data_IF_900986806512
#
_entry.id   IF_900986806512
#
_cell.length_a   1.000
_cell.length_b   1.000
_cell.length_c   1.000
_cell.angle_alpha   90.00
_cell.angle_beta   90.00
_cell.angle_gamma   90.00
#
_symmetry.space_group_name_H-M   'P 1'
#
loop_
_entity.id
_entity.type
_entity.pdbx_description
1 polymer ?
#
# COMPACT_ATOMS: atom_id res chain seq x y z
N UNK A 1 -18.82 -23.71 1.62
CA UNK A 1 -17.63 -23.49 0.32
C UNK A 1 -18.69 -24.24 -1.49
N UNK A 2 -19.41 -25.03 -1.49
CA UNK A 2 -20.78 -25.30 -2.74
C UNK A 2 -20.85 -24.25 -3.25
N UNK A 3 -20.64 -23.05 -3.09
CA UNK A 3 -21.38 -21.73 -3.79
C UNK A 3 -20.12 -21.43 -4.41
N UNK A 4 -18.62 -21.59 -4.39
CA UNK A 4 -17.99 -20.93 -5.02
C UNK A 4 -17.22 -21.68 -6.23
N UNK A 5 -16.91 -22.69 -5.44
CA UNK A 5 -16.52 -23.92 -6.41
C UNK A 5 -17.32 -24.74 -6.60
N UNK A 6 -17.13 -25.06 -8.48
CA UNK A 6 -18.03 -26.85 -8.68
C UNK A 6 -17.62 -27.59 -7.85
N UNK A 7 -18.81 -28.95 -7.72
CA UNK A 7 -18.33 -29.94 -7.63
C UNK A 7 -17.33 -30.67 -7.29
N UNK A 8 -16.78 -30.77 -8.59
CA UNK A 8 -15.54 -31.19 -8.44
C UNK A 8 -14.41 -30.81 -8.41
N UNK A 9 -14.65 -29.67 -7.93
CA UNK A 9 -13.52 -29.05 -7.07
C UNK A 9 -13.43 -29.21 -6.26
N UNK A 10 -14.79 -29.10 -5.08
CA UNK A 10 -15.06 -29.05 -4.03
C UNK A 10 -14.51 -30.53 -3.66
N UNK A 11 -14.95 -31.81 -4.37
CA UNK A 11 -14.05 -33.09 -4.15
C UNK A 11 -12.36 -33.16 -3.71
N UNK A 12 -12.31 -32.74 -5.05
CA UNK A 12 -10.59 -32.21 -4.69
C UNK A 12 -10.14 -31.96 -3.53
N UNK A 13 -11.05 -30.74 -3.38
CA UNK A 13 -10.35 -30.49 -1.89
C UNK A 13 -10.41 -31.02 -0.47
N UNK A 14 -11.89 -31.89 -0.60
CA UNK A 14 -12.12 -32.27 0.65
C UNK A 14 -11.03 -33.58 1.34
N UNK A 15 -10.21 -33.74 0.72
CA UNK A 15 -8.91 -34.65 1.33
C UNK A 15 -8.13 -33.85 1.97
N UNK A 16 -7.75 -32.08 1.74
CA UNK A 16 -7.32 -31.43 2.54
C UNK A 16 -7.80 -30.64 3.50
N UNK A 17 -9.01 -30.38 3.44
CA UNK A 17 -9.62 -30.25 4.44
C UNK A 17 -9.34 -30.02 5.99
N UNK A 18 -8.32 -29.44 6.34
CA UNK A 18 -8.17 -29.85 8.23
C UNK A 18 -9.14 -29.55 9.23
N UNK A 19 -10.35 -28.92 8.58
CA UNK A 19 -11.94 -29.02 9.33
C UNK A 19 -12.52 -30.34 9.59
N UNK A 20 -12.35 -31.02 8.40
CA UNK A 20 -12.84 -32.34 8.65
C UNK A 20 -12.07 -33.45 8.70
N UNK A 21 -10.53 -33.40 8.98
CA UNK A 21 -9.72 -34.51 9.42
C UNK A 21 -8.59 -34.68 7.89
N UNK A 22 -8.62 -33.84 7.01
CA UNK A 22 -7.87 -33.88 6.00
C UNK A 22 -6.10 -33.44 5.96
N UNK A 23 -5.49 -33.98 4.93
CA UNK A 23 -3.88 -33.61 5.06
C UNK A 23 -3.46 -32.39 4.59
N UNK A 24 -2.79 -31.96 5.56
CA UNK A 24 -2.04 -30.40 4.45
C UNK A 24 -2.12 -30.84 3.22
N UNK A 25 -2.04 -30.16 2.26
CA UNK A 25 -1.44 -29.73 0.89
C UNK A 25 -0.07 -29.46 1.26
N UNK A 26 1.14 -30.27 0.41
CA UNK A 26 2.21 -30.27 0.26
C UNK A 26 2.72 -29.75 -0.90
N UNK A 27 3.44 -28.76 -1.05
CA UNK A 27 3.99 -28.72 -2.67
C UNK A 27 5.72 -28.54 -1.98
N UNK A 28 6.30 -29.08 -3.06
CA UNK A 28 7.83 -29.51 -2.85
C UNK A 28 8.20 -29.29 -4.46
N UNK A 29 8.85 -28.06 -4.77
CA UNK A 29 9.44 -27.47 -6.35
C UNK A 29 10.93 -26.71 -6.08
N UNK A 30 11.43 -26.64 -6.99
CA UNK A 30 12.79 -25.68 -7.23
C UNK A 30 13.26 -25.39 -8.17
N UNK A 31 14.07 -23.87 -8.08
CA UNK A 31 14.72 -23.52 -9.56
C UNK A 31 16.10 -22.94 -9.04
N UNK A 32 16.58 -22.81 -10.22
CA UNK A 32 18.06 -22.00 -9.95
C UNK A 32 18.05 -20.98 -10.47
N UNK A 33 18.23 -20.06 -9.75
CA UNK A 33 18.44 -18.56 -10.22
C UNK A 33 19.76 -17.97 -9.93
N UNK A 34 20.44 -17.45 -11.07
CA UNK A 34 21.71 -16.60 -11.74
C UNK A 34 21.25 -15.53 -11.66
N UNK A 35 21.80 -14.20 -11.01
CA UNK A 35 22.20 -12.73 -11.41
C UNK A 35 23.77 -12.89 -11.64
N UNK A 36 23.74 -11.54 -12.12
CA UNK A 36 25.09 -10.85 -12.41
C UNK A 36 24.66 -9.35 -12.70
N UNK A 37 24.98 -9.01 -12.26
CA UNK A 37 25.12 -7.07 -12.40
C UNK A 37 26.49 -6.18 -12.37
N UNK A 38 26.59 -5.37 -12.90
CA UNK A 38 27.80 -4.42 -13.46
C UNK A 38 27.28 -3.41 -13.19
N UNK A 39 27.90 -2.82 -12.18
CA UNK A 39 27.83 -0.98 -12.51
C UNK A 39 28.96 0.15 -12.22
N UNK A 40 28.98 0.98 -13.01
CA UNK A 40 29.74 2.37 -13.42
C UNK A 40 28.94 3.54 -13.37
N UNK A 41 29.49 4.36 -11.98
CA UNK A 41 29.14 5.27 -11.22
C UNK A 41 30.18 6.57 -10.90
N UNK A 42 29.60 8.06 -11.62
CA UNK A 42 30.53 9.12 -11.13
C UNK A 42 29.98 9.66 -10.51
N UNK A 43 30.48 10.96 -9.89
CA UNK A 43 29.78 12.25 -9.26
C UNK A 43 30.67 13.23 -9.86
N UNK A 44 30.29 13.97 -10.84
CA UNK A 44 31.24 15.12 -10.56
C UNK A 44 30.45 16.13 -10.58
N UNK A 45 31.73 17.41 -10.17
CA UNK A 45 30.95 18.81 -9.42
C UNK A 45 31.99 19.80 -10.08
N UNK A 46 31.26 20.79 -10.71
CA UNK A 46 31.82 21.47 -11.70
C UNK A 46 31.01 22.86 -11.45
N UNK A 47 31.62 24.18 -9.96
CA UNK A 47 31.48 25.07 -9.89
C UNK A 47 30.01 24.32 -8.69
N UNK A 48 28.90 25.27 -9.42
CA UNK A 48 28.10 25.62 -9.17
C UNK A 48 26.88 24.01 -9.30
N UNK A 49 27.60 23.47 -10.23
CA UNK A 49 26.47 22.07 -11.15
C UNK A 49 27.33 20.93 -10.25
N UNK A 50 26.48 19.86 -10.27
CA UNK A 50 26.90 18.75 -9.48
C UNK A 50 26.05 17.43 -10.62
N UNK A 51 26.61 16.79 -11.17
CA UNK A 51 25.88 15.42 -12.02
C UNK A 51 26.67 14.32 -11.10
N UNK A 52 25.30 13.37 -11.33
CA UNK A 52 25.68 11.82 -10.73
C UNK A 52 25.45 11.26 -12.27
N UNK A 53 26.06 10.82 -12.77
CA UNK A 53 25.78 9.47 -13.99
C UNK A 53 26.21 8.04 -13.77
N UNK A 54 25.54 7.22 -13.62
CA UNK A 54 25.48 5.97 -13.46
C UNK A 54 24.97 5.10 -14.67
N UNK A 55 25.48 3.96 -15.03
CA UNK A 55 24.90 2.62 -15.30
C UNK A 55 24.97 1.45 -15.05
N UNK A 56 24.03 0.63 -14.45
CA UNK A 56 23.89 -0.62 -14.35
C UNK A 56 23.47 -1.63 -15.66
N UNK A 57 24.40 -2.64 -15.67
CA UNK A 57 23.78 -3.47 -16.29
C UNK A 57 23.20 -5.28 -15.71
N UNK A 58 22.00 -5.75 -15.71
CA UNK A 58 21.76 -6.53 -15.07
C UNK A 58 21.23 -7.88 -15.77
N UNK A 59 21.63 -9.04 -15.70
CA UNK A 59 21.21 -10.22 -16.69
C UNK A 59 20.66 -11.43 -15.16
N UNK A 60 19.44 -11.54 -15.08
CA UNK A 60 18.45 -13.03 -14.51
C UNK A 60 18.06 -13.68 -15.57
N UNK A 61 18.58 -14.60 -14.86
CA UNK A 61 18.76 -15.80 -15.85
C UNK A 61 17.75 -16.96 -14.71
N UNK A 62 16.45 -16.72 -14.50
CA UNK A 62 16.17 -18.00 -13.87
C UNK A 62 14.69 -18.32 -14.40
N UNK A 63 13.32 -18.80 -13.73
CA UNK A 63 12.17 -19.25 -14.58
C UNK A 63 12.02 -18.38 -16.01
N UNK A 64 12.46 -17.33 -16.11
CA UNK A 64 12.57 -16.37 -17.00
C UNK A 64 14.35 -15.51 -17.27
N UNK A 65 14.33 -15.41 -18.42
CA UNK A 65 15.61 -14.62 -18.91
C UNK A 65 15.02 -13.34 -19.50
N UNK A 66 16.25 -12.35 -18.48
CA UNK A 66 15.37 -10.78 -18.31
C UNK A 66 17.58 -10.20 -18.66
N UNK A 67 17.40 -9.37 -19.52
CA UNK A 67 18.76 -8.54 -19.68
C UNK A 67 18.49 -6.99 -20.10
N UNK A 68 18.76 -6.29 -18.74
CA UNK A 68 18.30 -4.92 -18.64
C UNK A 68 19.45 -3.99 -18.80
N UNK A 69 19.22 -2.83 -18.71
CA UNK A 69 20.42 -1.32 -18.73
C UNK A 69 19.27 -0.69 -18.06
N UNK A 70 20.45 -0.13 -16.79
CA UNK A 70 19.84 0.77 -15.86
C UNK A 70 20.32 2.20 -15.83
N UNK A 71 20.29 2.78 -16.45
CA UNK A 71 20.62 4.48 -16.39
C UNK A 71 20.18 4.93 -15.24
N UNK A 72 21.20 5.96 -14.90
CA UNK A 72 20.81 7.10 -13.57
C UNK A 72 21.85 8.29 -14.22
N UNK A 73 20.80 9.05 -13.96
CA UNK A 73 21.36 10.54 -14.29
C UNK A 73 20.54 11.34 -13.06
N UNK A 74 21.42 11.84 -12.16
CA UNK A 74 21.12 12.82 -12.02
C UNK A 74 21.97 14.48 -12.11
N UNK A 75 20.88 16.04 -11.98
CA UNK A 75 21.80 17.27 -12.10
C UNK A 75 21.15 17.81 -11.28
N UNK A 76 21.98 18.53 -10.70
CA UNK A 76 21.82 19.70 -9.81
C UNK A 76 22.41 20.93 -9.73
N UNK A 77 21.59 22.10 -9.17
CA UNK A 77 22.24 23.44 -9.35
C UNK A 77 21.81 24.23 -8.45
N UNK A 78 23.50 24.83 -7.88
CA UNK A 78 23.53 25.31 -6.42
C UNK A 78 23.48 27.07 -6.83
N UNK A 79 22.05 27.31 -6.52
CA UNK A 79 22.46 29.06 -7.05
C UNK A 79 22.50 29.78 -5.64
N UNK A 80 24.27 29.89 -4.79
CA UNK A 80 24.80 30.37 -3.83
C UNK A 80 24.07 31.41 -3.16
N UNK A 81 23.84 32.74 -4.08
CA UNK A 81 23.75 33.74 -3.62
C UNK A 81 21.69 34.05 -3.03
N UNK A 82 20.94 33.00 -3.44
CA UNK A 82 20.14 32.91 -2.40
C UNK A 82 19.72 31.45 -1.55
N UNK A 83 20.58 30.60 -1.97
CA UNK A 83 20.78 29.33 -0.97
C UNK A 83 19.88 28.50 -1.68
N UNK A 84 19.40 28.43 -2.64
CA UNK A 84 18.50 27.65 -3.52
C UNK A 84 19.40 26.10 -4.21
N UNK A 85 18.36 25.09 -4.62
CA UNK A 85 19.14 23.84 -5.05
C UNK A 85 18.08 23.51 -5.95
N UNK A 86 18.59 23.52 -7.64
CA UNK A 86 17.43 22.85 -8.32
C UNK A 86 17.62 21.26 -8.71
N UNK A 87 17.18 20.64 -8.87
CA UNK A 87 17.44 19.35 -8.94
C UNK A 87 16.75 18.36 -10.12
N UNK A 88 16.86 17.94 -10.86
CA UNK A 88 16.62 16.68 -11.70
C UNK A 88 16.97 15.17 -11.93
N UNK A 89 16.23 14.57 -11.90
CA UNK A 89 16.91 12.98 -12.24
C UNK A 89 16.06 12.20 -13.03
N UNK A 90 16.69 11.23 -13.41
CA UNK A 90 15.80 9.66 -13.73
C UNK A 90 16.92 8.80 -13.48
N UNK A 91 16.21 7.94 -13.11
CA UNK A 91 16.23 6.43 -12.91
C UNK A 91 15.69 5.05 -13.87
N UNK A 92 16.39 4.52 -14.08
CA UNK A 92 15.65 3.00 -14.49
C UNK A 92 16.19 2.13 -13.52
N UNK A 93 15.20 0.78 -13.43
CA UNK A 93 15.20 -0.02 -12.06
C UNK A 93 14.60 -0.87 -12.58
N UNK A 94 15.20 -2.71 -12.34
CA UNK A 94 14.87 -3.72 -12.69
C UNK A 94 14.01 -4.21 -11.24
N UNK A 95 12.91 -4.72 -11.18
CA UNK A 95 12.41 -5.61 -10.54
C UNK A 95 12.23 -6.94 -10.59
N UNK A 96 12.84 -7.73 -10.17
CA UNK A 96 13.40 -9.02 -10.14
C UNK A 96 11.81 -9.87 -8.84
N UNK A 97 11.13 -10.38 -9.41
CA UNK A 97 10.08 -11.40 -8.77
C UNK A 97 10.22 -12.05 -7.49
N UNK A 98 9.72 -12.54 -6.33
CA UNK A 98 10.63 -13.21 -5.26
C UNK A 98 10.01 -14.81 -5.82
N UNK A 99 11.41 -15.41 -5.78
CA UNK A 99 11.66 -17.04 -6.06
C UNK A 99 10.71 -17.84 -5.57
N UNK A 100 10.43 -17.88 -4.49
CA UNK A 100 9.79 -18.55 -3.56
C UNK A 100 8.33 -18.67 -4.11
N UNK A 101 7.43 -17.71 -4.81
CA UNK A 101 6.25 -17.63 -5.74
C UNK A 101 6.32 -17.68 -6.80
N UNK A 102 7.35 -17.95 -7.62
CA UNK A 102 7.76 -18.07 -8.97
C UNK A 102 7.30 -19.38 -9.41
N UNK A 103 8.10 -20.43 -8.52
CA UNK A 103 7.72 -21.32 -8.47
C UNK A 103 6.93 -22.47 -8.34
N UNK A 104 5.99 -22.03 -7.63
CA UNK A 104 4.45 -22.46 -7.38
C UNK A 104 3.85 -21.70 -9.01
N UNK A 105 3.93 -20.37 -8.99
CA UNK A 105 3.15 -20.02 -10.32
C UNK A 105 3.47 -20.87 -11.78
N UNK A 106 4.99 -21.10 -11.64
CA UNK A 106 5.47 -21.65 -13.20
C UNK A 106 5.57 -23.69 -13.30
N UNK A 107 5.56 -23.97 -12.01
CA UNK A 107 5.88 -25.71 -12.00
C UNK A 107 4.26 -26.44 -10.92
N UNK A 108 4.01 -25.27 -10.18
CA UNK A 108 2.26 -26.15 -9.56
C UNK A 108 1.27 -26.28 -11.01
N UNK A 109 1.20 -26.06 -11.42
CA UNK A 109 0.27 -26.30 -11.96
C UNK A 109 0.69 -27.76 -13.27
N UNK A 110 1.87 -28.34 -12.50
CA UNK A 110 1.63 -29.89 -13.17
C UNK A 110 1.17 -30.70 -11.64
N UNK A 111 0.98 -29.67 -10.50
CA UNK A 111 0.65 -30.55 -9.44
C UNK A 111 -0.87 -30.67 -10.04
N UNK A 112 -1.74 -32.02 -9.75
CA UNK A 112 -3.39 -32.56 -10.28
C UNK A 112 -4.06 -31.36 -9.23
N UNK A 113 -3.49 -30.96 -7.75
CA UNK A 113 -4.39 -30.09 -6.88
C UNK A 113 -4.08 -28.47 -7.10
N UNK A 114 -3.51 -27.88 -7.66
CA UNK A 114 -3.03 -26.48 -8.06
C UNK A 114 -3.71 -26.77 -9.50
N UNK A 115 -4.04 -27.63 -10.21
CA UNK A 115 -4.57 -27.52 -11.50
C UNK A 115 -5.88 -27.24 -11.29
N UNK A 116 -6.57 -27.59 -10.50
CA UNK A 116 -7.96 -27.85 -10.09
C UNK A 116 -8.39 -26.29 -9.08
N UNK A 117 -7.28 -25.87 -8.60
CA UNK A 117 -7.73 -24.23 -7.93
C UNK A 117 -7.64 -23.16 -8.76
N UNK A 118 -7.01 -23.39 -9.67
CA UNK A 118 -6.28 -21.58 -10.45
C UNK A 118 -7.66 -21.93 -11.53
N UNK A 119 -7.99 -22.56 -12.35
CA UNK A 119 -8.78 -22.50 -13.69
C UNK A 119 -10.24 -21.97 -12.54
N UNK A 120 -11.03 -22.36 -12.03
CA UNK A 120 -11.94 -21.70 -11.20
C UNK A 120 -11.89 -19.95 -10.85
N UNK A 121 -10.65 -19.81 -10.70
CA UNK A 121 -10.15 -18.14 -10.84
C UNK A 121 -10.26 -17.55 -11.88
N UNK A 122 -10.40 -17.92 -13.05
CA UNK A 122 -10.27 -17.24 -14.44
C UNK A 122 -8.84 -17.54 -15.12
N UNK A 123 -7.84 -18.13 -13.88
CA UNK A 123 -6.44 -18.24 -14.39
C UNK A 123 -5.78 -19.45 -14.84
N UNK A 124 -5.45 -19.32 -16.36
CA UNK A 124 -5.17 -20.60 -17.27
C UNK A 124 -4.37 -21.59 -16.53
N UNK A 125 -3.77 -22.56 -16.36
CA UNK A 125 -2.70 -23.35 -15.34
C UNK A 125 -1.63 -23.46 -16.12
N UNK A 126 -1.37 -23.00 -18.15
CA UNK A 126 -0.50 -23.05 -18.66
C UNK A 126 0.59 -21.67 -18.73
N UNK A 127 0.62 -21.04 -18.16
CA UNK A 127 0.98 -19.85 -17.85
C UNK A 127 2.58 -20.00 -18.11
N UNK A 128 3.41 -19.18 -18.63
CA UNK A 128 4.88 -18.57 -19.15
C UNK A 128 5.14 -18.05 -17.38
N UNK A 129 6.66 -18.39 -17.24
CA UNK A 129 7.17 -17.63 -16.29
C UNK A 129 6.34 -15.86 -16.09
N UNK A 130 6.33 -15.84 -14.83
CA UNK A 130 6.67 -13.90 -14.86
C UNK A 130 7.69 -13.35 -15.06
N UNK A 131 8.14 -12.21 -15.68
CA UNK A 131 9.02 -11.83 -16.27
C UNK A 131 9.58 -10.70 -15.34
N UNK A 132 10.89 -10.20 -15.04
CA UNK A 132 11.23 -8.87 -14.59
C UNK A 132 10.89 -7.89 -15.16
N UNK A 133 10.31 -7.07 -14.11
CA UNK A 133 9.45 -5.91 -14.50
C UNK A 133 10.94 -4.60 -14.65
N UNK A 134 10.78 -3.45 -14.76
CA UNK A 134 11.09 -2.21 -14.98
C UNK A 134 10.21 -1.16 -14.69
N UNK A 135 11.09 -0.36 -13.76
CA UNK A 135 10.51 0.87 -13.57
C UNK A 135 11.44 2.22 -14.21
N UNK A 136 11.04 3.27 -14.46
CA UNK A 136 11.30 4.41 -14.81
C UNK A 136 10.93 6.00 -13.71
N UNK A 137 11.72 6.02 -13.40
CA UNK A 137 11.60 7.28 -12.28
C UNK A 137 11.77 8.57 -12.92
N UNK A 138 11.44 9.34 -12.92
CA UNK A 138 11.94 10.96 -13.05
C UNK A 138 11.04 11.94 -11.92
N UNK A 139 12.66 12.62 -11.53
CA UNK A 139 12.33 14.10 -10.15
C UNK A 139 12.58 14.87 -10.66
N UNK A 140 11.90 15.89 -9.90
CA UNK A 140 11.92 17.24 -10.08
C UNK A 140 11.89 17.67 -9.07
N UNK A 141 13.00 18.24 -8.02
CA UNK A 141 12.90 19.22 -7.07
C UNK A 141 13.88 20.51 -7.09
N UNK A 142 13.52 21.05 -5.87
CA UNK A 142 13.72 22.36 -5.34
C UNK A 142 13.97 22.41 -3.56
N UNK A 143 15.35 23.03 -3.41
CA UNK A 143 15.47 22.94 -2.06
C UNK A 143 16.14 24.64 -1.95
N UNK A 144 15.08 25.30 -0.82
CA UNK A 144 15.41 26.25 -0.52
C UNK A 144 15.91 26.53 0.54
N UNK A 145 16.84 27.58 1.30
CA UNK A 145 17.37 27.69 2.64
C UNK A 145 16.93 29.03 2.72
N UNK A 146 16.40 29.86 4.19
CA UNK A 146 16.20 30.93 4.55
C UNK A 146 16.78 30.84 5.66
N UNK A 147 18.28 31.10 5.59
CA UNK A 147 19.58 30.73 6.33
C UNK A 147 19.50 30.10 7.28
N UNK A 148 19.97 29.95 8.89
CA UNK A 148 19.85 28.80 9.30
C UNK A 148 18.83 28.76 9.92
N UNK A 149 17.68 29.24 9.36
CA UNK A 149 16.38 28.80 10.37
C UNK A 149 15.39 28.18 9.83
N UNK A 150 15.39 28.19 8.20
CA UNK A 150 13.97 27.34 7.48
C UNK A 150 14.68 27.07 6.55
N UNK A 151 14.56 25.64 6.18
CA UNK A 151 14.80 24.35 5.05
C UNK A 151 13.22 24.23 4.22
N UNK A 152 13.28 24.56 3.13
CA UNK A 152 12.23 24.09 2.48
C UNK A 152 12.57 23.10 1.00
N UNK A 153 11.99 22.15 1.13
CA UNK A 153 12.69 21.16 0.54
C UNK A 153 11.41 20.40 -0.56
N UNK A 154 11.21 20.34 -1.49
CA UNK A 154 9.84 20.24 -2.65
C UNK A 154 10.37 19.24 -4.02
N UNK A 155 9.67 18.57 -3.67
CA UNK A 155 9.87 17.22 -5.43
C UNK A 155 8.70 17.22 -5.62
N UNK A 156 8.50 16.73 -6.99
CA UNK A 156 7.47 16.01 -8.16
C UNK A 156 8.55 14.45 -8.33
N UNK A 157 7.66 13.80 -8.64
CA UNK A 157 7.77 12.42 -8.55
C UNK A 157 6.67 11.59 -9.93
N UNK A 158 7.17 11.29 -10.83
CA UNK A 158 6.64 10.30 -11.97
C UNK A 158 7.39 9.04 -11.93
N UNK A 159 6.98 7.83 -11.36
CA UNK A 159 6.81 6.50 -11.73
C UNK A 159 5.89 5.89 -12.73
N UNK A 160 6.98 5.37 -13.76
CA UNK A 160 6.26 4.55 -14.64
C UNK A 160 6.63 3.25 -14.69
N UNK A 161 5.86 2.10 -14.82
CA UNK A 161 6.46 0.78 -14.38
C UNK A 161 5.53 0.24 -15.29
N UNK A 162 6.57 -0.96 -15.81
CA UNK A 162 6.39 -2.02 -16.56
C UNK A 162 6.29 -3.19 -16.52
N UNK A 163 5.42 -4.01 -16.46
CA UNK A 163 5.75 -5.48 -15.87
C UNK A 163 5.91 -5.48 -14.27
N UNK A 164 4.88 -4.78 -13.10
CA UNK A 164 5.01 -4.33 -12.06
C UNK A 164 4.56 -5.78 -11.62
N UNK A 165 5.41 -6.08 -10.56
CA UNK A 165 5.18 -7.54 -9.75
C UNK A 165 4.67 -7.07 -8.44
N UNK A 166 3.39 -7.70 -8.32
CA UNK A 166 2.42 -7.82 -7.09
C UNK A 166 1.99 -9.50 -6.86
N UNK A 167 1.11 -9.22 -5.53
CA UNK A 167 0.89 -10.98 -5.20
C UNK A 167 -0.82 -10.99 -5.43
N UNK A 168 -1.21 -11.70 -5.82
CA UNK A 168 -2.86 -12.23 -5.86
C UNK A 168 -3.26 -13.54 -4.49
N UNK A 169 -4.32 -13.33 -3.64
CA UNK A 169 -4.46 -14.36 -3.08
C UNK A 169 -5.21 -15.25 -3.67
N UNK A 170 -5.29 -16.75 -3.71
CA UNK A 170 -6.22 -17.72 -3.75
C UNK A 170 -7.50 -17.44 -2.82
N UNK A 171 -8.89 -17.07 -3.52
CA UNK A 171 -10.00 -16.76 -2.39
C UNK A 171 -9.89 -16.27 -1.23
N UNK A 172 -10.51 -17.38 -0.38
CA UNK A 172 -10.43 -16.79 0.81
C UNK A 172 -8.72 -17.66 1.89
N UNK A 173 -8.33 -18.07 1.10
CA UNK A 173 -7.25 -18.97 1.19
C UNK A 173 -5.92 -17.81 1.86
N UNK A 174 -5.02 -18.66 2.76
CA UNK A 174 -3.52 -17.65 3.08
C UNK A 174 -2.74 -18.29 1.51
N UNK A 175 -2.76 -18.94 0.80
CA UNK A 175 -1.62 -18.97 -0.71
C UNK A 175 -1.95 -17.56 -1.59
N UNK A 176 -0.62 -17.17 -1.18
CA UNK A 176 -0.73 -15.98 -2.25
C UNK A 176 0.20 -16.99 -3.88
N UNK A 177 -0.11 -16.12 -4.83
CA UNK A 177 0.69 -16.30 -6.07
C UNK A 177 0.60 -15.20 -6.52
N UNK A 178 1.95 -15.45 -7.52
CA UNK A 178 2.52 -13.89 -8.54
C UNK A 178 1.79 -13.52 -9.54
N UNK A 179 1.60 -12.16 -9.55
CA UNK A 179 1.07 -11.21 -10.37
C UNK A 179 1.76 -10.57 -10.72
N UNK A 180 1.61 -9.94 -12.38
CA UNK A 180 2.05 -9.03 -12.91
C UNK A 180 1.14 -7.83 -13.37
N UNK A 181 1.27 -6.68 -13.01
CA UNK A 181 0.71 -5.76 -13.71
C UNK A 181 1.01 -5.31 -15.00
N UNK A 182 0.58 -5.29 -16.02
CA UNK A 182 1.26 -4.50 -17.29
C UNK A 182 1.81 -3.39 -17.28
N UNK A 183 1.28 -2.18 -16.46
CA UNK A 183 1.62 -1.32 -16.17
C UNK A 183 1.39 -0.10 -14.86
N UNK A 184 2.09 0.67 -14.75
CA UNK A 184 1.57 1.72 -13.49
C UNK A 184 2.10 2.67 -14.03
N UNK A 185 1.27 4.07 -13.76
CA UNK A 185 1.84 5.43 -13.63
C UNK A 185 1.71 6.19 -12.18
N UNK A 186 2.25 6.74 -11.30
CA UNK A 186 2.35 7.13 -10.26
C UNK A 186 2.90 8.42 -9.96
N UNK A 187 2.49 9.09 -10.29
CA UNK A 187 2.70 10.87 -10.40
C UNK A 187 2.48 10.98 -8.29
N UNK A 188 3.56 11.82 -7.95
CA UNK A 188 3.59 12.02 -7.00
C UNK A 188 3.88 13.05 -6.48
N UNK A 189 4.08 14.21 -5.02
CA UNK A 189 5.16 14.91 -4.71
C UNK A 189 5.06 14.81 -3.42
N UNK A 190 6.39 15.26 -2.87
CA UNK A 190 6.49 15.47 -1.62
C UNK A 190 7.69 16.70 -1.05
N UNK A 191 6.82 17.19 0.14
CA UNK A 191 7.16 18.78 0.86
C UNK A 191 8.02 18.56 1.95
N UNK A 192 8.86 18.73 2.36
CA UNK A 192 9.38 18.68 3.59
C UNK A 192 9.89 20.67 3.94
N UNK A 193 9.60 20.86 4.80
CA UNK A 193 9.66 22.03 5.56
C UNK A 193 10.67 21.77 6.97
N UNK A 194 11.42 22.73 7.03
CA UNK A 194 12.73 21.75 8.49
C UNK A 194 13.07 22.93 9.43
N UNK A 195 12.79 22.47 10.62
CA UNK A 195 13.67 24.10 11.36
C UNK A 195 14.47 23.47 11.91
N UNK A 196 15.82 23.86 11.89
CA UNK A 196 16.79 22.76 11.98
C UNK A 196 16.96 22.98 14.00
N UNK A 197 17.01 24.11 14.33
CA UNK A 197 16.79 24.37 15.79
C UNK A 197 17.19 26.05 15.83
N UNK A 198 15.79 26.76 16.44
CA UNK A 198 15.29 28.01 16.94
C UNK A 198 15.25 28.15 18.28
N UNK A 199 16.32 28.57 19.16
CA UNK A 199 15.90 28.92 20.35
C UNK A 199 15.87 27.39 21.26
N UNK A 200 15.99 25.97 21.09
CA UNK A 200 15.72 25.07 21.29
C UNK A 200 14.54 24.17 20.55
N UNK A 201 13.97 25.14 19.61
CA UNK A 201 12.74 24.22 18.97
C UNK A 201 13.66 23.54 17.86
N UNK A 202 13.28 22.23 17.39
CA UNK A 202 13.38 22.01 15.99
C UNK A 202 12.15 21.39 15.36
N UNK A 203 11.81 21.72 14.56
CA UNK A 203 10.61 21.29 13.64
C UNK A 203 10.95 20.88 12.42
N UNK A 204 9.81 19.56 11.90
CA UNK A 204 9.62 19.27 10.46
C UNK A 204 8.10 19.29 10.48
N UNK A 205 7.73 19.48 9.35
CA UNK A 205 6.39 18.82 7.90
C UNK A 205 6.95 18.45 7.04
N UNK A 206 6.05 16.38 6.94
CA UNK A 206 6.41 16.50 5.88
C UNK A 206 5.15 16.06 5.24
N UNK A 207 4.65 16.90 3.71
CA UNK A 207 3.65 16.19 3.50
C UNK A 207 3.81 15.78 2.11
N UNK A 208 3.07 14.67 1.91
CA UNK A 208 2.98 14.16 0.46
C UNK A 208 1.32 13.68 -0.14
N UNK A 209 1.98 13.40 -1.49
CA UNK A 209 0.18 12.44 -1.73
C UNK A 209 0.78 11.98 -3.28
N UNK A 210 -0.02 10.96 -3.65
CA UNK A 210 0.20 9.75 -4.75
C UNK A 210 -0.90 9.48 -5.55
N UNK A 211 -0.91 9.86 -6.65
CA UNK A 211 -1.61 8.65 -7.45
C UNK A 211 -1.85 7.89 -8.16
N UNK A 212 -1.75 6.41 -7.94
CA UNK A 212 -1.43 5.24 -8.52
C UNK A 212 -2.29 4.49 -8.92
N UNK A 213 -2.10 4.89 -10.56
CA UNK A 213 -3.26 4.21 -10.99
C UNK A 213 -2.35 3.03 -11.77
N UNK A 214 -2.61 1.64 -11.32
CA UNK A 214 -2.58 0.78 -12.20
C UNK A 214 -3.60 0.14 -13.50
N UNK A 215 -2.62 -0.48 -14.28
CA UNK A 215 -3.19 -1.16 -15.60
C UNK A 215 -3.58 -2.79 -15.45
N UNK A 216 -3.95 -3.43 -15.63
CA UNK A 216 -4.29 -4.64 -15.92
C UNK A 216 -3.71 -5.59 -15.78
N UNK A 217 -3.68 -6.68 -14.70
CA UNK A 217 -2.51 -7.62 -14.26
C UNK A 217 -2.60 -8.32 -15.64
N UNK A 218 -1.66 -8.74 -15.37
CA UNK A 218 -1.16 -10.15 -16.40
C UNK A 218 -1.02 -11.46 -15.35
N UNK A 219 -0.82 -12.64 -15.56
CA UNK A 219 -0.76 -13.54 -13.96
C UNK A 219 0.47 -14.65 -15.34
N UNK A 220 1.35 -14.55 -14.60
CA UNK A 220 2.83 -15.10 -15.02
C UNK A 220 3.06 -14.90 -16.65
N UNK A 221 2.64 -14.09 -16.99
CA UNK A 221 3.29 -13.54 -18.42
C UNK A 221 1.89 -13.44 -19.19
N UNK A 222 0.93 -13.84 -19.00
CA UNK A 222 -0.40 -13.51 -20.03
C UNK A 222 -1.45 -12.90 -19.39
N UNK A 223 -1.91 -11.79 -20.79
CA UNK A 223 -3.08 -11.02 -20.26
C UNK A 223 -3.95 -11.89 -19.32
N UNK A 224 -4.57 -11.53 -18.34
CA UNK A 224 -5.96 -11.78 -18.06
C UNK A 224 -7.06 -11.22 -19.17
N UNK A 225 -7.82 -11.90 -19.86
CA UNK A 225 -8.97 -11.25 -21.00
C UNK A 225 -9.32 -9.83 -20.19
N UNK A 226 -9.06 -8.54 -20.62
CA UNK A 226 -10.17 -7.97 -19.87
C UNK A 226 -11.20 -7.78 -20.18
N UNK A 227 -12.40 -7.49 -19.39
CA UNK A 227 -13.55 -6.47 -19.42
C UNK A 227 -13.32 -5.45 -19.35
N UNK A 228 -13.00 -4.44 -20.65
CA UNK A 228 -12.52 -3.65 -20.39
C UNK A 228 -10.89 -3.08 -20.61
N UNK A 229 -10.65 -1.77 -20.63
CA UNK A 229 -9.69 -0.72 -20.40
C UNK A 229 -9.20 -0.48 -18.95
N UNK A 230 -9.56 -0.82 -18.18
CA UNK A 230 -10.24 -0.14 -16.83
C UNK A 230 -8.77 0.40 -15.95
N UNK A 231 -8.61 1.20 -15.66
CA UNK A 231 -7.60 1.75 -15.21
C UNK A 231 -8.34 1.60 -13.31
N UNK A 232 -7.40 1.85 -12.43
CA UNK A 232 -7.68 1.84 -11.08
C UNK A 232 -6.70 2.36 -9.86
N UNK A 233 -7.30 2.43 -8.92
CA UNK A 233 -6.33 3.14 -7.70
C UNK A 233 -6.23 2.15 -7.02
N UNK A 234 -4.87 1.83 -6.97
CA UNK A 234 -4.09 0.85 -5.61
C UNK A 234 -4.80 1.04 -4.44
N UNK A 235 -5.09 0.02 -3.69
CA UNK A 235 -5.57 0.24 -1.84
C UNK A 235 -4.35 1.04 -1.48
N UNK A 236 -3.26 1.53 -1.62
CA UNK A 236 -2.13 2.23 -1.02
C UNK A 236 -1.88 3.14 -1.70
N UNK A 237 -3.01 4.24 -2.43
CA UNK A 237 -3.38 5.23 -3.06
C UNK A 237 -3.82 6.17 -1.72
N UNK A 238 -3.09 7.33 -1.45
CA UNK A 238 -3.54 8.14 -0.90
C UNK A 238 -3.27 9.62 -1.43
N UNK A 239 -4.42 10.57 -1.72
CA UNK A 239 -4.17 11.60 -1.72
C UNK A 239 -3.32 12.87 -1.31
N UNK A 240 -3.29 13.21 -0.32
CA UNK A 240 -2.79 13.84 0.89
C UNK A 240 -2.62 12.93 2.22
N UNK A 241 -1.38 13.03 2.67
CA UNK A 241 -0.87 12.81 4.15
C UNK A 241 -0.08 14.09 4.39
N UNK A 242 0.10 13.58 5.43
CA UNK A 242 1.12 14.93 6.77
C UNK A 242 2.07 14.52 8.26
N UNK A 243 2.67 14.53 8.09
CA UNK A 243 3.75 14.41 9.30
C UNK A 243 4.35 15.36 10.07
N UNK A 244 3.57 16.42 11.07
CA UNK A 244 4.17 17.21 11.86
C UNK A 244 5.17 16.48 13.06
N UNK A 245 6.08 16.84 12.93
CA UNK A 245 7.45 17.09 14.20
C UNK A 245 7.61 18.03 14.88
N UNK A 246 7.64 18.41 16.45
CA UNK A 246 7.60 19.12 16.77
C UNK A 246 8.54 18.86 17.75
N UNK A 247 9.81 19.70 18.27
CA UNK A 247 10.56 18.86 19.45
C UNK A 247 10.84 20.58 20.15
N UNK A 248 10.93 20.78 21.79
CA UNK A 248 11.25 21.21 22.29
C UNK A 248 12.15 21.46 23.18
N UNK A 249 13.70 21.69 22.93
CA UNK A 249 14.45 21.67 24.80
C UNK A 249 14.88 23.00 24.41
N UNK A 250 14.73 23.93 25.30
CA UNK A 250 15.12 24.99 26.24
C UNK A 250 16.59 25.04 26.24
N UNK A 251 17.16 24.09 26.94
CA UNK A 251 18.34 24.08 27.81
C UNK A 251 19.53 22.79 26.81
N UNK A 252 20.85 22.90 26.78
CA UNK A 252 21.31 22.04 25.73
C UNK A 252 21.67 21.00 26.27
N UNK A 253 21.51 20.71 27.49
CA UNK A 253 21.29 19.63 28.64
C UNK A 253 20.42 19.25 29.64
N UNK A 254 19.10 19.56 29.19
CA UNK A 254 17.70 19.86 29.78
C UNK A 254 16.88 18.75 29.02
N UNK A 255 15.64 19.02 29.72
CA UNK A 255 14.29 17.90 29.21
C UNK A 255 14.30 18.74 27.93
N UNK A 256 13.27 17.94 27.40
CA UNK A 256 12.39 18.03 25.90
C UNK A 256 11.20 17.33 25.81
N UNK A 257 10.44 18.20 25.45
CA UNK A 257 9.28 17.96 24.66
C UNK A 257 9.18 17.67 23.37
N UNK A 258 8.17 16.42 23.47
CA UNK A 258 8.04 16.09 21.50
C UNK A 258 6.58 16.25 21.90
N UNK A 259 6.21 16.82 20.14
CA UNK A 259 4.81 16.40 19.72
C UNK A 259 4.50 16.22 18.39
N UNK A 260 3.70 15.26 17.85
CA UNK A 260 3.30 14.37 16.68
C UNK A 260 1.97 14.50 16.36
N UNK A 261 1.88 15.25 14.93
CA UNK A 261 0.23 15.25 14.38
C UNK A 261 0.71 14.23 13.42
N UNK A 262 0.48 13.46 12.73
CA UNK A 262 0.04 12.87 11.53
C UNK A 262 -1.63 13.06 11.00
N UNK A 263 -1.77 13.62 10.04
CA UNK A 263 -3.21 13.85 9.15
C UNK A 263 -3.14 12.50 8.32
N UNK A 264 -4.21 11.77 7.73
CA UNK A 264 -4.16 11.34 6.54
C UNK A 264 -5.39 11.14 5.96
N UNK A 265 -5.57 11.10 4.36
CA UNK A 265 -7.02 11.44 3.98
C UNK A 265 -7.78 10.34 3.75
N UNK A 266 -6.55 9.22 3.76
CA UNK A 266 -7.53 7.55 3.82
C UNK A 266 -7.06 7.55 2.64
N UNK A 267 -6.46 5.85 2.75
CA UNK A 267 -6.45 5.30 1.78
C UNK A 267 -7.27 4.32 0.59
N UNK A 268 -7.61 4.08 -0.36
CA UNK A 268 -8.78 3.31 -0.94
C UNK A 268 -9.14 2.42 -0.37
N UNK A 269 -10.22 2.49 -0.31
CA UNK A 269 -11.29 1.13 0.79
C UNK A 269 -11.61 0.26 -0.36
N UNK A 270 -11.29 -1.24 0.51
CA UNK A 270 -12.15 -2.76 -0.49
C UNK A 270 -12.95 -2.79 -0.88
N UNK A 271 -14.41 -1.73 -0.53
CA UNK A 271 -15.56 -1.66 -0.79
C UNK A 271 -16.08 -0.62 -1.21
N UNK A 272 -17.03 -0.91 -1.89
CA UNK A 272 -18.22 -0.36 -2.86
C UNK A 272 -19.43 0.10 -2.27
N UNK A 273 -20.20 1.44 -3.41
CA UNK A 273 -21.69 0.98 -3.24
C UNK A 273 -22.34 0.33 -4.55
N UNK A 274 -23.25 -0.48 -4.49
CA UNK A 274 -23.53 -1.24 -5.53
C UNK A 274 -24.64 -0.74 -5.12
N UNK A 275 -25.88 -0.34 -6.23
CA UNK A 275 -27.21 0.30 -6.12
C UNK A 275 -27.46 -0.07 -7.79
N UNK A 276 -28.16 -1.34 -7.90
CA UNK A 276 -29.25 -1.89 -8.95
C UNK A 276 -29.98 -3.22 -8.75
N UNK A 277 -30.89 -3.48 -9.61
CA UNK A 277 -32.06 -4.41 -8.96
C UNK A 277 -31.53 -5.53 -9.33
N UNK A 278 -30.14 -5.38 -10.79
CA UNK A 278 -29.57 -6.52 -11.62
C UNK A 278 -28.34 -6.35 -11.84
N UNK A 279 -27.49 -4.93 -10.52
CA UNK A 279 -26.50 -4.98 -11.13
C UNK A 279 -25.18 -5.57 -11.08
N UNK A 280 -24.46 -6.06 -12.02
CA UNK A 280 -23.32 -6.91 -11.61
C UNK A 280 -21.85 -5.78 -11.00
N UNK A 281 -21.87 -5.49 -9.63
CA UNK A 281 -21.01 -4.30 -9.08
C UNK A 281 -19.51 -5.23 -9.21
N UNK A 282 -19.27 -4.88 -10.39
CA UNK A 282 -17.45 -5.21 -10.76
C UNK A 282 -16.98 -3.63 -10.05
N UNK A 283 -15.58 -4.53 -9.62
CA UNK A 283 -14.88 -3.88 -9.21
C UNK A 283 -13.75 -3.59 -10.75
N UNK A 284 -13.39 -2.59 -10.35
CA UNK A 284 -12.23 -2.32 -11.82
C UNK A 284 -11.07 -3.08 -11.63
N UNK A 285 -11.00 -4.02 -10.39
CA UNK A 285 -10.31 -4.25 -9.85
C UNK A 285 -10.04 -6.09 -10.55
N UNK A 286 -9.00 -6.17 -11.44
CA UNK A 286 -8.92 -7.31 -12.61
C UNK A 286 -9.24 -8.95 -11.45
N UNK A 287 -9.10 -8.77 -10.48
CA UNK A 287 -9.76 -10.42 -9.67
C UNK A 287 -11.50 -10.38 -9.33
N UNK A 288 -12.46 -9.75 -9.77
CA UNK A 288 -13.27 -9.18 -9.97
C UNK A 288 -13.96 -10.74 -10.67
N UNK A 289 -14.06 -11.63 -10.29
CA UNK A 289 -14.84 -12.15 -10.89
C UNK A 289 -16.62 -12.44 -11.26
N UNK A 290 -17.23 -11.12 -10.92
CA UNK A 290 -18.17 -11.06 -11.60
C UNK A 290 -19.36 -11.62 -11.22
N UNK A 291 -19.27 -11.69 -9.72
CA UNK A 291 -20.10 -11.94 -8.88
C UNK A 291 -21.49 -10.92 -8.55
N UNK A 292 -22.16 -11.40 -9.31
CA UNK A 292 -23.13 -9.92 -9.19
C UNK A 292 -24.17 -9.87 -7.83
N UNK A 293 -24.11 -8.72 -6.80
CA UNK A 293 -24.83 -8.53 -6.13
C UNK A 293 -26.26 -8.62 -6.47
N UNK A 294 -27.38 -9.12 -6.52
CA UNK A 294 -28.66 -9.13 -6.26
C UNK A 294 -29.18 -8.15 -5.04
N UNK A 295 -29.76 -6.79 -5.68
CA UNK A 295 -29.66 -5.61 -4.92
C UNK A 295 -31.57 -5.16 -5.43
N UNK A 296 -32.26 -5.32 -4.30
CA UNK A 296 -33.61 -4.76 -5.19
C UNK A 296 -33.51 -3.42 -5.14
N UNK A 297 -34.52 -2.99 -5.81
CA UNK A 297 -34.66 -1.74 -6.46
C UNK A 297 -34.44 -0.53 -5.48
N UNK A 298 -34.23 0.35 -5.38
CA UNK A 298 -33.90 1.62 -4.38
C UNK A 298 -33.12 0.97 -3.51
N UNK A 299 -32.35 0.68 -3.47
CA UNK A 299 -31.53 0.01 -1.98
C UNK A 299 -30.10 -0.06 -2.67
N UNK A 300 -29.42 -0.06 -1.36
CA UNK A 300 -27.84 0.17 -2.02
C UNK A 300 -27.15 -0.85 -1.15
N UNK A 301 -25.87 -1.41 -1.41
CA UNK A 301 -25.03 -2.49 -0.85
C UNK A 301 -23.40 -2.51 -0.73
N UNK A 302 -23.07 -2.17 0.53
CA UNK A 302 -21.23 -2.16 0.20
C UNK A 302 -20.94 -3.45 -0.27
N UNK A 303 -20.41 -3.63 -1.43
CA UNK A 303 -19.77 -4.84 -1.83
C UNK A 303 -18.34 -4.69 -1.94
N UNK A 304 -17.38 -6.05 -2.15
CA UNK A 304 -15.87 -6.40 -1.74
C UNK A 304 -15.34 -6.14 -2.69
N UNK A 305 -14.73 -5.45 -3.15
CA UNK A 305 -14.24 -4.56 -4.46
C UNK A 305 -13.47 -5.94 -5.41
N UNK A 306 -13.33 -6.70 -4.54
CA UNK A 306 -12.47 -8.25 -5.40
C UNK A 306 -13.80 -9.21 -5.60
N UNK A 307 -14.69 -9.36 -5.18
CA UNK A 307 -15.03 -10.41 -4.94
C UNK A 307 -17.04 -10.16 -5.57
N UNK A 308 -16.89 -8.90 -5.35
CA UNK A 308 -18.52 -7.82 -5.97
C UNK A 308 -19.89 -8.43 -5.45
N UNK A 309 -19.23 -9.16 -4.08
CA UNK A 309 -20.43 -9.95 -3.35
C UNK A 309 -20.85 -8.75 -2.30
N UNK A 310 -21.64 -8.55 -1.36
CA UNK A 310 -22.05 -8.04 0.04
C UNK A 310 -21.32 -8.20 1.03
N UNK A 311 -20.54 -7.02 1.78
CA UNK A 311 -19.86 -7.44 2.47
C UNK A 311 -20.73 -7.94 4.01
N UNK A 312 -19.65 -9.40 4.48
CA UNK A 312 -20.23 -10.28 5.69
C UNK A 312 -20.74 -9.19 6.79
N UNK A 313 -21.29 -9.99 7.81
CA UNK A 313 -21.56 -8.81 8.78
C UNK A 313 -20.41 -8.64 9.47
N UNK A 314 -19.70 -9.05 9.80
CA UNK A 314 -18.13 -8.79 10.35
C UNK A 314 -17.37 -7.60 9.57
N UNK A 315 -17.80 -7.90 8.10
CA UNK A 315 -16.89 -6.58 7.20
C UNK A 315 -17.78 -5.59 7.64
N UNK A 316 -19.02 -5.89 7.37
CA UNK A 316 -20.25 -4.15 7.71
C UNK A 316 -20.02 -3.87 9.45
N UNK A 317 -19.49 -4.20 9.70
CA UNK A 317 -19.18 -4.06 11.13
C UNK A 317 -17.37 -3.44 11.07
N UNK A 318 -17.00 -4.09 10.77
CA UNK A 318 -15.48 -3.73 10.68
C UNK A 318 -15.41 -2.05 10.29
N UNK A 319 -16.41 -2.01 9.04
CA UNK A 319 -16.75 -0.23 8.15
C UNK A 319 -17.09 0.14 9.18
N UNK A 320 -17.89 0.33 10.46
CA UNK A 320 -18.71 0.68 11.00
C UNK A 320 -19.52 1.02 10.11
N UNK A 321 -20.84 0.19 9.46
CA UNK A 321 -22.07 0.78 8.59
C UNK A 321 -22.58 0.79 9.08
N UNK A 322 -23.93 1.85 8.97
CA UNK A 322 -25.25 1.92 9.23
C UNK A 322 -26.07 2.13 8.38
N UNK A 323 -27.68 1.69 8.81
CA UNK A 323 -28.73 2.11 8.05
C UNK A 323 -30.21 2.47 8.86
N UNK A 324 -30.10 3.58 8.55
CA UNK A 324 -31.07 4.49 8.93
C UNK A 324 -30.68 4.52 10.45
N UNK A 325 -29.30 4.80 10.87
CA UNK A 325 -28.51 4.95 12.15
C UNK A 325 -28.69 3.85 12.99
N UNK A 326 -28.95 2.33 12.33
CA UNK A 326 -28.47 1.38 13.15
C UNK A 326 -27.61 0.88 12.68
N UNK A 327 -26.46 0.69 13.73
CA UNK A 327 -25.24 0.14 13.41
C UNK A 327 -24.90 -1.68 13.45
N UNK A 328 -24.25 -1.93 12.09
CA UNK A 328 -24.17 -3.52 12.04
C UNK A 328 -23.39 -3.84 13.37
N UNK A 329 -24.01 -5.14 13.98
CA UNK A 329 -22.98 -5.66 14.51
C UNK A 329 -22.22 -7.14 14.27
N UNK A 330 -21.12 -7.43 14.92
CA UNK A 330 -20.21 -8.41 14.99
C UNK A 330 -21.05 -9.91 14.79
N UNK A 331 -20.44 -10.49 13.76
CA UNK A 331 -21.03 -12.09 14.06
C UNK A 331 -20.50 -12.60 15.09
N UNK A 332 -20.97 -13.58 15.94
CA UNK A 332 -22.42 -13.80 15.28
C UNK A 332 -23.74 -13.08 16.25
N UNK A 333 -23.38 -12.44 16.81
CA UNK A 333 -24.29 -11.04 17.69
C UNK A 333 -25.11 -10.53 17.15
N UNK A 334 -25.13 -10.38 15.06
CA UNK A 334 -26.18 -9.83 14.14
C UNK A 334 -25.79 -10.45 12.76
N UNK A 335 -27.25 -10.22 12.14
CA UNK A 335 -26.99 -10.94 10.55
C UNK A 335 -26.37 -9.41 10.13
N UNK A 336 -26.00 -9.47 9.18
CA UNK A 336 -25.90 -8.74 7.78
C UNK A 336 -26.75 -7.53 7.61
N UNK A 337 -26.36 -6.35 7.36
CA UNK A 337 -27.33 -5.28 6.90
C UNK A 337 -28.21 -5.38 5.75
N UNK A 338 -27.85 -5.92 4.50
CA UNK A 338 -27.24 -6.63 3.34
C UNK A 338 -27.10 -5.63 2.43
N UNK A 339 -28.68 -4.21 2.92
CA UNK A 339 -29.17 -3.51 1.70
C UNK A 339 -29.94 -2.67 2.59
N UNK A 340 -29.57 -1.31 2.19
CA UNK A 340 -30.08 -0.16 2.91
C UNK A 340 -30.86 0.90 1.28
N UNK A 341 -31.72 1.65 1.91
CA UNK A 341 -31.82 2.91 1.13
C UNK A 341 -30.56 4.06 0.87
N UNK A 342 -30.61 4.01 -0.11
CA UNK A 342 -29.13 5.49 -0.55
C UNK A 342 -28.85 6.25 0.99
N UNK A 343 -30.19 6.82 0.72
CA UNK A 343 -30.54 8.16 1.96
C UNK A 343 -30.26 7.44 3.32
N UNK A 344 -30.33 6.23 3.50
CA UNK A 344 -30.18 5.65 5.41
C UNK A 344 -28.74 5.31 5.42
N UNK A 345 -27.96 4.82 3.96
CA UNK A 345 -26.43 4.43 4.19
C UNK A 345 -25.16 5.30 4.53
N UNK A 346 -25.13 5.18 5.86
CA UNK A 346 -23.55 5.66 6.25
C UNK A 346 -22.52 4.71 7.08
N UNK A 347 -21.57 5.52 6.60
CA UNK A 347 -19.96 4.33 7.80
C UNK A 347 -19.93 5.30 8.84
N UNK A 348 -19.04 4.97 9.25
CA UNK A 348 -18.13 5.38 10.72
C UNK A 348 -16.59 6.12 10.44
N UNK A 349 -16.14 4.42 9.43
CA UNK A 349 -14.69 4.31 9.11
C UNK A 349 -14.90 4.35 7.77
N UNK A 350 -15.20 4.15 6.78
CA UNK A 350 -15.37 4.41 5.18
C UNK A 350 -16.49 5.44 4.86
N UNK A 351 -15.54 6.53 3.94
CA UNK A 351 -16.50 7.13 2.87
C UNK A 351 -17.57 6.40 1.99
N UNK A 352 -18.29 6.55 1.83
CA UNK A 352 -19.37 5.84 0.75
C UNK A 352 -19.67 6.89 -0.54
N UNK A 353 -19.20 7.14 -1.33
CA UNK A 353 -19.68 7.95 -2.61
C UNK A 353 -20.84 7.88 -3.20
N UNK A 354 -21.66 9.05 -3.28
CA UNK A 354 -23.17 8.72 -3.28
C UNK A 354 -23.00 7.33 -4.95
N UNK A 355 -23.89 6.82 -4.95
CA UNK A 355 -24.15 6.04 -5.97
C UNK A 355 -24.32 6.53 -7.39
N UNK A 356 -23.10 5.82 -8.22
CA UNK A 356 -22.98 6.50 -10.12
C UNK A 356 -22.37 7.53 -9.69
N UNK A 357 -21.68 8.07 -8.47
CA UNK A 357 -20.25 8.95 -8.91
C UNK A 357 -19.01 8.14 -8.57
N UNK A 358 -19.17 6.88 -7.91
CA UNK A 358 -17.77 6.03 -7.84
C UNK A 358 -17.35 5.78 -9.38
N UNK A 359 -15.81 6.12 -9.30
CA UNK A 359 -15.30 5.88 -10.34
C UNK A 359 -13.35 5.46 -9.99
N UNK A 360 -13.54 4.52 -10.68
CA UNK A 360 -12.23 4.15 -9.56
C UNK A 360 -10.64 4.61 -9.91
N UNK A 361 -10.68 5.25 -11.21
CA UNK A 361 -9.89 6.23 -11.56
C UNK A 361 -9.90 7.54 -10.91
N UNK A 362 -10.90 8.05 -10.36
CA UNK A 362 -10.71 9.59 -10.25
C UNK A 362 -11.38 10.16 -8.53
N UNK A 363 -12.10 9.12 -8.37
CA UNK A 363 -13.15 9.08 -7.44
C UNK A 363 -13.40 7.45 -6.42
N UNK A 364 -12.28 6.97 -6.32
CA UNK A 364 -12.42 5.67 -5.33
C UNK A 364 -12.86 6.04 -4.08
N UNK A 365 -13.47 5.09 -3.79
CA UNK A 365 -13.72 4.77 -2.45
C UNK A 365 -12.40 5.05 -1.24
N UNK A 366 -12.87 5.82 -0.31
CA UNK A 366 -11.76 5.84 1.02
C UNK A 366 -12.00 5.41 2.15
N UNK A 367 -10.85 5.42 2.89
CA UNK A 367 -11.74 5.18 4.64
C UNK A 367 -11.58 6.94 4.85
N UNK A 368 -12.29 6.82 6.16
CA UNK A 368 -12.14 8.34 6.51
C UNK A 368 -11.11 8.78 7.01
N UNK A 369 -11.01 10.04 6.79
CA UNK A 369 -9.87 11.13 7.09
C UNK A 369 -9.38 10.92 8.88
N UNK A 370 -8.51 10.72 9.07
CA UNK A 370 -7.60 10.84 10.44
C UNK A 370 -6.89 11.48 10.93
N UNK A 371 -6.71 12.27 11.86
CA UNK A 371 -6.04 12.64 12.57
C UNK A 371 -5.56 11.85 13.67
N UNK A 372 -4.12 11.45 14.05
CA UNK A 372 -3.55 10.79 15.43
C UNK A 372 -2.51 12.26 15.86
N UNK A 373 -2.17 12.14 17.30
CA UNK A 373 -1.69 13.06 17.81
C UNK A 373 -0.74 12.11 18.95
N UNK A 374 0.97 12.50 19.25
CA UNK A 374 1.63 11.53 19.96
C UNK A 374 2.26 12.60 20.63
N UNK A 375 2.33 12.65 21.78
CA UNK A 375 3.38 13.33 23.01
C UNK A 375 3.98 12.68 23.55
N UNK A 376 5.35 13.22 23.75
CA UNK A 376 6.34 12.40 24.59
C UNK A 376 7.48 13.89 25.60
N UNK A 377 7.73 13.11 25.98
CA UNK A 377 8.69 14.14 27.30
C UNK A 377 10.04 13.37 27.16
N UNK A 378 11.17 13.33 27.69
CA UNK A 378 12.21 12.96 27.48
C UNK A 378 13.42 13.87 28.14
N UNK A 379 14.64 13.41 28.80
CA UNK A 379 15.67 13.43 29.00
C UNK A 379 16.80 12.71 28.23
N UNK A 380 18.04 12.85 27.59
CA UNK A 380 19.06 12.21 27.15
C UNK A 380 19.92 11.72 28.20
N UNK A 381 20.38 12.60 29.18
CA UNK A 381 21.82 12.51 29.94
C UNK A 381 21.09 13.27 31.70
N UNK A 382 20.14 12.60 32.20
CA UNK A 382 19.69 13.00 33.63
C UNK A 382 20.60 13.15 34.38
N UNK A 383 21.89 12.32 35.03
CA UNK A 383 22.47 12.85 35.74
C UNK A 383 23.87 13.85 35.53
N UNK A 384 23.65 14.57 33.84
CA UNK A 384 24.85 14.77 33.47
C UNK A 384 26.63 13.93 33.42
N UNK A 385 26.62 12.92 33.63
CA UNK A 385 27.37 12.20 33.20
C UNK A 385 27.97 12.25 31.27
N UNK A 386 29.66 12.17 31.97
CA UNK A 386 30.18 12.49 30.47
C UNK A 386 30.57 11.00 29.60
N UNK A 387 30.64 9.98 30.72
CA UNK A 387 31.00 8.78 30.17
C UNK A 387 29.72 7.97 30.37
N UNK A 388 28.83 8.22 31.50
CA UNK A 388 27.97 7.30 31.71
C UNK A 388 26.87 7.99 31.46
N UNK A 389 25.75 8.15 30.50
CA UNK A 389 24.81 8.52 30.45
C UNK A 389 23.56 7.55 30.86
N UNK A 390 23.01 8.29 31.14
CA UNK A 390 20.76 7.72 31.58
C UNK A 390 20.03 8.40 30.99
N UNK A 391 19.20 8.00 30.03
CA UNK A 391 18.52 8.34 29.42
C UNK A 391 16.94 8.13 30.17
N UNK A 392 15.54 9.37 30.31
CA UNK A 392 14.37 8.24 30.39
C UNK A 392 13.76 9.27 29.46
N UNK A 393 12.65 8.77 28.88
CA UNK A 393 11.50 8.95 28.13
C UNK A 393 9.60 8.14 28.22
N UNK A 394 9.11 9.13 28.44
CA UNK A 394 7.96 8.62 28.84
C UNK A 394 7.03 9.16 27.29
N UNK A 395 6.40 8.54 26.74
CA UNK A 395 5.18 8.79 25.27
C UNK A 395 3.91 8.16 25.76
N UNK A 396 2.91 8.70 24.82
CA UNK A 396 1.81 8.58 24.78
C UNK A 396 1.40 8.65 23.64
N UNK A 397 1.27 7.71 22.82
CA UNK A 397 1.12 7.44 21.67
C UNK A 397 -0.74 7.25 21.32
N UNK A 398 -1.30 8.14 20.22
CA UNK A 398 -2.45 8.05 20.09
C UNK A 398 -3.35 8.71 21.21
N UNK A 399 -2.66 9.81 21.60
CA UNK A 399 -3.47 10.45 22.70
C UNK A 399 -4.81 10.95 22.95
N UNK A 400 -5.44 11.14 21.44
CA UNK A 400 -6.66 11.20 21.86
C UNK A 400 -7.96 9.98 22.07
N UNK A 401 -7.05 8.73 21.90
CA UNK A 401 -7.45 7.57 21.60
C UNK A 401 -8.61 7.59 20.29
N UNK A 402 -8.31 7.88 19.15
CA UNK A 402 -9.10 8.13 18.08
C UNK A 402 -9.34 6.38 17.76
N UNK A 403 -10.42 5.72 17.54
CA UNK A 403 -10.80 5.02 16.65
C UNK A 403 -10.77 5.02 15.35
N UNK A 404 -9.86 4.48 14.18
CA UNK A 404 -10.30 4.62 12.84
C UNK A 404 -9.49 3.41 12.13
N UNK A 405 -9.99 3.05 10.71
CA UNK A 405 -9.12 2.19 10.64
C UNK A 405 -7.61 2.90 9.41
N UNK A 406 -6.88 2.02 9.54
CA UNK A 406 -5.68 2.27 8.92
C UNK A 406 -5.75 1.51 7.34
N UNK A 407 -6.26 0.72 7.41
CA UNK A 407 -7.05 0.03 5.53
C UNK A 407 -8.14 -0.50 5.89
N UNK A 408 -8.52 -0.85 4.87
CA UNK A 408 -10.25 -1.63 4.55
C UNK A 408 -9.87 -2.60 4.39
N UNK A 409 -10.27 -3.99 3.67
CA UNK A 409 -10.27 -5.25 2.74
C UNK A 409 -9.18 -4.83 1.54
N UNK A 410 -7.71 -4.53 2.61
CA UNK A 410 -6.84 -4.16 1.65
C UNK A 410 -6.44 -6.08 0.79
N UNK A 411 -6.31 -5.93 -0.31
CA UNK A 411 -6.10 -7.13 -1.03
C UNK A 411 -4.94 -8.32 -0.30
N UNK A 412 -3.70 -7.26 0.48
CA UNK A 412 -2.33 -7.76 0.95
C UNK A 412 -2.51 -8.02 2.26
N UNK A 413 -3.01 -6.92 2.99
CA UNK A 413 -3.42 -6.98 4.50
C UNK A 413 -4.82 -6.98 5.06
N UNK A 414 -5.32 -6.88 4.46
CA UNK A 414 -7.40 -7.19 4.71
C UNK A 414 -7.65 -6.06 5.91
N UNK A 415 -8.58 -5.77 6.97
CA UNK A 415 -8.61 -4.60 7.56
C UNK A 415 -7.58 -4.84 8.67
N UNK A 416 -7.49 -3.33 8.79
CA UNK A 416 -6.70 -2.92 10.08
C UNK A 416 -7.14 -1.71 10.94
N UNK A 417 -6.82 -1.42 11.74
CA UNK A 417 -7.28 -0.69 13.27
C UNK A 417 -5.94 0.54 13.16
N UNK A 418 -5.99 1.63 13.37
CA UNK A 418 -4.82 2.00 14.44
C UNK A 418 -4.76 1.81 15.58
N UNK A 419 -3.48 2.00 15.94
CA UNK A 419 -3.03 1.47 17.39
C UNK A 419 -3.94 2.47 18.31
N UNK A 420 -4.80 1.37 19.21
CA UNK A 420 -5.19 2.41 20.66
C UNK A 420 -4.31 2.82 21.02
N UNK A 421 -4.65 3.87 22.25
CA UNK A 421 -3.52 4.94 23.04
C UNK A 421 -3.27 3.91 23.75
N UNK A 422 -1.48 4.13 24.00
CA UNK A 422 -0.47 3.44 24.40
C UNK A 422 0.22 4.71 25.05
N UNK A 423 0.99 3.81 26.39
CA UNK A 423 1.71 4.68 26.99
C UNK A 423 3.03 4.27 27.26
N UNK A 424 4.02 4.13 26.55
CA UNK A 424 5.20 3.72 27.29
C UNK A 424 6.43 4.79 27.63
N UNK A 425 6.83 3.48 28.54
CA UNK A 425 8.08 4.59 29.32
C UNK A 425 9.26 3.38 28.91
N UNK A 426 10.70 4.58 28.77
CA UNK A 426 11.95 3.89 27.92
C UNK A 426 13.08 4.66 28.64
N UNK A 427 13.69 3.28 29.39
CA UNK A 427 15.04 3.80 30.06
C UNK A 427 16.63 3.61 29.33
N UNK A 428 16.90 4.47 29.07
CA UNK A 428 18.32 4.11 28.74
C UNK A 428 19.99 4.20 29.38
N UNK A 429 20.53 3.58 29.16
CA UNK A 429 21.97 3.69 29.68
C UNK A 429 22.96 3.24 28.25
N UNK A 430 24.22 4.29 28.50
CA UNK A 430 25.04 4.42 27.78
C UNK A 430 26.43 4.45 28.13
N UNK A 431 27.02 4.16 27.22
CA UNK A 431 28.48 3.52 28.36
C UNK A 431 29.61 4.01 26.98
#
# INVERSE_FOLDING_TARGET
MPGVYGATTCAVLAPHDLITGGTAYEFHGHTDVKELAMYIQDTITVRNWSFNLGIRGDLYNGLAIARQAEPRVGIAYNFKPTNTVFQVSYARTVETPFNENLVIASTGCSSPFLALLVPPLGVPCNLGPIVPGHCNEFHVGLQQAFGKYLVIDGEYIWKYTHNGYDFGVVGSTPITFPIEWTASKIPGYAVRLTVPNFHGLTAFVVMSGVAARFFLPQVAGLPIIPVGNEVFRIDHDEIFNQTTHLQYQPFKRGPWLSFNWRYDSGLVAGASPCSAPTATCFSSTPFADGGGANIPSGQVALVNTVSGLPLTADQEFQAGLTCNGKLAAPNPLGPALATCSAAGLASIYVQIPKPGTKNDDHNPQRIQPRNLFDIAVGHDNIFHGDRYKWSARLAVINLTDKEALYNFLSTFSGTHYVTPRAVTATVGFHF
#
